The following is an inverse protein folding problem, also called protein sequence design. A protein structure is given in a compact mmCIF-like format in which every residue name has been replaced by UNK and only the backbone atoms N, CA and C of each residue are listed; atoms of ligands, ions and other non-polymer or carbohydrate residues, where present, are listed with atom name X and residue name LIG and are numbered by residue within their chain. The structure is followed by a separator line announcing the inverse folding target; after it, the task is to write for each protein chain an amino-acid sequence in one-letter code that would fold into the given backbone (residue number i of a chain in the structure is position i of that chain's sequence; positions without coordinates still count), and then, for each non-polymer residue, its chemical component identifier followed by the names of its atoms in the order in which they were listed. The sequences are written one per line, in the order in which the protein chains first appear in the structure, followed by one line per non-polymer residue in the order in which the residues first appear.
data_IF_197396025492
#
_entry.id   IF_197396025492
#
_cell.length_a   1.000
_cell.length_b   1.000
_cell.length_c   1.000
_cell.angle_alpha   90.00
_cell.angle_beta   90.00
_cell.angle_gamma   90.00
#
_symmetry.space_group_name_H-M   'P 1'
#
loop_
_entity.id
_entity.type
_entity.pdbx_description
1 polymer ?
#
# COMPACT_ATOMS: atom_id res chain seq x y z
N UNK A 1 11.04 -5.54 -26.88
CA UNK A 1 11.26 -4.25 -26.92
C UNK A 1 12.01 -3.15 -26.33
N UNK A 2 13.08 -2.29 -26.69
CA UNK A 2 13.94 -1.98 -26.42
C UNK A 2 13.76 -0.48 -25.79
N UNK A 3 13.48 -0.35 -24.70
CA UNK A 3 12.85 0.87 -24.13
C UNK A 3 14.39 2.14 -24.32
N UNK A 4 15.17 1.47 -24.28
CA UNK A 4 16.06 2.81 -24.70
C UNK A 4 16.16 3.60 -25.88
N UNK A 5 16.17 2.34 -27.02
CA UNK A 5 15.86 3.30 -28.78
C UNK A 5 14.57 3.77 -28.58
N UNK A 6 13.33 3.32 -27.74
CA UNK A 6 12.21 4.32 -28.21
C UNK A 6 12.46 5.34 -27.35
N UNK A 7 13.16 5.27 -26.17
CA UNK A 7 13.31 6.83 -25.25
C UNK A 7 13.98 7.60 -26.05
N UNK A 8 15.10 7.67 -26.61
CA UNK A 8 15.97 7.94 -27.71
C UNK A 8 15.19 8.73 -28.83
N UNK A 9 14.09 7.77 -29.25
CA UNK A 9 12.83 8.58 -30.41
C UNK A 9 12.56 10.37 -29.67
N UNK A 10 12.16 9.55 -28.68
CA UNK A 10 11.48 11.38 -28.58
C UNK A 10 12.80 12.39 -27.35
N UNK A 11 14.05 12.10 -27.36
CA UNK A 11 14.62 12.84 -27.33
C UNK A 11 15.06 12.83 -25.23
N UNK A 12 14.75 11.76 -24.81
CA UNK A 12 14.81 11.12 -23.46
C UNK A 12 16.49 10.47 -23.72
N UNK A 13 17.15 10.55 -22.63
CA UNK A 13 18.28 9.43 -22.51
C UNK A 13 18.10 8.58 -21.07
N UNK A 14 18.21 7.54 -21.29
CA UNK A 14 18.08 6.93 -19.59
C UNK A 14 19.67 6.96 -18.78
N UNK A 15 19.23 7.01 -18.13
CA UNK A 15 20.41 7.30 -16.95
C UNK A 15 20.48 6.31 -16.01
N UNK A 16 21.49 5.19 -16.60
CA UNK A 16 21.89 4.14 -16.17
C UNK A 16 22.14 3.83 -14.57
N UNK A 17 22.83 4.98 -14.30
CA UNK A 17 23.23 5.44 -12.78
C UNK A 17 22.51 5.31 -11.86
N UNK A 18 20.91 5.81 -12.25
CA UNK A 18 19.28 5.79 -11.50
C UNK A 18 18.84 4.86 -11.87
N UNK A 19 19.12 3.79 -12.50
CA UNK A 19 18.17 2.61 -12.54
C UNK A 19 18.35 1.89 -11.54
N UNK A 20 17.72 0.93 -11.01
CA UNK A 20 17.66 -0.04 -9.85
C UNK A 20 17.04 -0.91 -10.34
N UNK A 21 17.43 -2.50 -10.32
CA UNK A 21 16.57 -3.58 -10.54
C UNK A 21 16.49 -4.08 -9.40
N UNK A 22 14.51 -4.70 -9.20
CA UNK A 22 14.51 -6.07 -7.95
C UNK A 22 13.74 -6.51 -9.04
N UNK A 23 14.49 -7.93 -8.29
CA UNK A 23 14.57 -9.02 -8.87
C UNK A 23 13.61 -10.04 -8.03
N UNK A 24 12.28 -11.03 -8.24
CA UNK A 24 12.27 -11.97 -7.14
C UNK A 24 13.14 -13.64 -7.56
N UNK A 25 14.34 -13.03 -8.27
CA UNK A 25 15.08 -14.64 -7.97
C UNK A 25 16.71 -14.20 -7.63
N UNK A 26 17.68 -14.89 -7.45
CA UNK A 26 18.66 -14.95 -7.33
C UNK A 26 19.68 -14.19 -8.83
N UNK A 27 19.03 -13.08 -8.79
CA UNK A 27 20.04 -12.01 -9.77
C UNK A 27 21.01 -11.06 -8.70
N UNK A 28 22.32 -11.40 -9.33
CA UNK A 28 23.06 -10.57 -8.45
C UNK A 28 23.77 -9.79 -9.18
N UNK A 29 23.69 -9.53 -10.12
CA UNK A 29 23.92 -8.04 -11.64
C UNK A 29 23.25 -8.24 -12.23
N UNK A 30 23.58 -7.08 -13.02
CA UNK A 30 22.78 -6.81 -14.65
C UNK A 30 23.42 -5.52 -15.05
N UNK A 31 23.61 -5.88 -16.23
CA UNK A 31 24.63 -4.72 -17.17
C UNK A 31 23.66 -4.57 -18.44
N UNK A 32 23.54 -2.95 -18.55
CA UNK A 32 23.38 -2.12 -19.54
C UNK A 32 24.69 -1.26 -20.15
N UNK A 33 24.32 -1.79 -21.80
CA UNK A 33 25.40 -1.07 -22.63
C UNK A 33 27.27 -1.15 -21.66
N UNK A 34 27.40 -2.16 -21.19
CA UNK A 34 28.82 -2.30 -20.38
C UNK A 34 28.75 -1.48 -19.17
N UNK A 35 27.81 -0.71 -18.58
CA UNK A 35 27.73 -0.50 -16.98
C UNK A 35 26.88 -1.29 -16.02
N UNK A 36 27.76 -1.62 -15.31
CA UNK A 36 26.80 -2.28 -14.11
C UNK A 36 25.91 -1.71 -13.33
N UNK A 37 24.48 -2.30 -13.16
CA UNK A 37 23.78 -2.03 -12.44
C UNK A 37 23.37 -2.24 -10.56
N UNK A 38 23.09 -1.89 -9.96
CA UNK A 38 22.83 -2.23 -8.42
C UNK A 38 21.71 -3.14 -8.50
N UNK A 39 21.30 -4.00 -8.02
CA UNK A 39 20.06 -4.89 -7.24
C UNK A 39 19.89 -4.21 -5.96
N UNK A 40 18.41 -4.01 -5.83
CA UNK A 40 17.79 -3.93 -4.56
C UNK A 40 16.60 -4.32 -4.03
N UNK A 41 16.74 -5.04 -2.71
CA UNK A 41 15.90 -5.44 -2.20
C UNK A 41 14.10 -4.71 -2.03
N UNK A 42 13.96 -3.35 -2.14
CA UNK A 42 13.35 -2.79 -1.73
C UNK A 42 13.43 -1.22 -2.71
N UNK A 43 12.72 -0.78 -3.23
CA UNK A 43 12.70 0.91 -3.20
C UNK A 43 11.25 1.75 -2.85
N UNK A 44 10.90 2.97 -3.31
CA UNK A 44 9.36 3.70 -2.88
C UNK A 44 9.25 3.85 -4.85
N UNK A 45 8.31 3.52 -5.14
CA UNK A 45 7.64 3.21 -6.44
C UNK A 45 6.27 4.13 -5.92
N UNK A 46 6.24 5.30 -6.79
CA UNK A 46 4.69 6.06 -6.38
C UNK A 46 4.52 6.57 -5.25
N UNK A 47 5.53 6.77 -4.38
CA UNK A 47 5.68 6.79 -2.91
C UNK A 47 5.11 5.79 -1.81
N UNK A 48 4.74 4.49 -2.52
CA UNK A 48 4.83 3.47 -1.79
C UNK A 48 6.00 2.78 -2.20
N UNK A 49 6.44 1.74 -0.58
CA UNK A 49 7.70 0.94 -0.41
C UNK A 49 7.18 -0.30 -1.21
N UNK A 50 8.05 -1.27 -2.39
CA UNK A 50 7.81 -2.29 -2.75
C UNK A 50 8.97 -2.99 -2.37
N UNK A 51 9.15 -4.11 -1.91
CA UNK A 51 9.91 -5.05 -1.53
C UNK A 51 9.95 -6.41 -2.58
N UNK A 52 11.07 -7.06 -2.80
CA UNK A 52 11.16 -8.16 -3.62
C UNK A 52 10.12 -9.31 -3.59
N UNK A 53 9.89 -9.38 -1.76
CA UNK A 53 9.20 -10.81 -1.77
C UNK A 53 7.57 -10.36 -1.71
N UNK A 54 7.35 -9.30 -1.96
CA UNK A 54 6.05 -9.11 -1.87
C UNK A 54 5.20 -8.54 -0.49
N UNK A 55 5.99 -8.37 0.39
CA UNK A 55 5.52 -8.26 2.00
C UNK A 55 5.46 -6.88 1.73
N UNK A 56 4.11 -6.48 2.30
CA UNK A 56 3.48 -5.32 2.57
C UNK A 56 3.78 -4.97 4.01
N UNK A 57 4.44 -5.86 5.28
CA UNK A 57 4.34 -5.39 6.33
C UNK A 57 5.47 -4.05 6.67
N UNK A 58 6.42 -3.71 5.65
CA UNK A 58 7.48 -2.67 5.83
C UNK A 58 6.40 -1.22 5.76
N UNK A 59 6.07 -1.47 4.41
CA UNK A 59 5.05 -0.23 4.08
C UNK A 59 3.82 0.23 4.84
N UNK A 60 3.29 -1.09 5.48
CA UNK A 60 2.18 -0.66 6.61
C UNK A 60 2.80 -0.01 7.68
N UNK A 61 3.91 -0.63 8.18
CA UNK A 61 4.35 0.37 9.75
C UNK A 61 4.66 1.37 9.27
N UNK A 62 5.33 1.77 8.06
CA UNK A 62 6.31 3.10 7.02
C UNK A 62 4.42 3.79 7.01
N UNK A 63 3.34 3.95 6.89
CA UNK A 63 1.63 4.12 6.67
C UNK A 63 1.63 4.98 8.27
N UNK A 64 1.66 3.52 9.14
CA UNK A 64 1.49 4.15 10.64
C UNK A 64 2.30 5.05 11.21
N UNK A 65 3.46 5.47 10.85
CA UNK A 65 4.36 6.21 10.84
C UNK A 65 4.16 7.53 10.48
N UNK A 66 3.63 7.58 9.51
CA UNK A 66 3.32 8.91 8.60
C UNK A 66 1.65 9.35 9.49
N UNK A 67 1.13 8.33 9.44
CA UNK A 67 -0.43 8.66 9.87
C UNK A 67 -0.27 9.17 11.55
N UNK A 68 1.06 8.52 12.57
CA UNK A 68 1.10 9.10 13.37
C UNK A 68 1.43 10.60 13.76
N UNK A 69 2.30 11.19 12.12
CA UNK A 69 2.84 12.33 12.68
C UNK A 69 1.82 13.63 12.23
N UNK A 70 0.64 12.93 11.34
CA UNK A 70 -0.10 13.61 11.39
C UNK A 70 -1.54 13.51 12.27
N UNK A 71 -1.89 12.71 13.23
CA UNK A 71 -2.15 13.12 14.27
C UNK A 71 -1.55 13.82 15.40
N UNK A 72 -0.21 13.67 15.64
CA UNK A 72 0.77 14.50 16.35
C UNK A 72 0.40 16.48 15.71
N UNK A 73 0.41 16.52 14.41
CA UNK A 73 -0.12 17.45 13.92
C UNK A 73 -1.30 18.38 14.17
N UNK A 74 -2.51 17.49 14.50
CA UNK A 74 -3.54 17.93 14.55
C UNK A 74 -3.86 17.90 16.31
N UNK A 75 -3.05 17.57 17.20
CA UNK A 75 -2.91 17.56 18.51
C UNK A 75 -3.89 18.93 19.16
N UNK A 76 -3.29 20.16 18.78
CA UNK A 76 -4.03 21.42 18.88
C UNK A 76 -5.56 21.51 18.77
N UNK A 77 -5.70 20.52 17.53
CA UNK A 77 -7.04 20.79 17.01
C UNK A 77 -8.13 19.63 18.30
N UNK A 78 -7.54 18.43 18.94
CA UNK A 78 -8.07 18.02 19.63
C UNK A 78 -8.01 18.63 20.86
N UNK A 79 -7.38 19.13 21.60
CA UNK A 79 -7.44 19.82 22.43
C UNK A 79 -8.28 20.97 22.71
N UNK A 80 -8.67 21.35 21.35
CA UNK A 80 -9.61 22.93 21.62
C UNK A 80 -10.99 22.31 22.31
N UNK A 81 -12.05 22.99 22.70
CA UNK A 81 -13.14 22.46 23.60
C UNK A 81 -14.23 23.38 21.92
N UNK A 82 -14.28 24.34 21.24
CA UNK A 82 -14.96 24.83 20.49
C UNK A 82 -15.23 23.78 19.41
N UNK A 83 -14.28 22.88 18.98
CA UNK A 83 -14.54 21.58 18.07
C UNK A 83 -15.43 20.61 18.31
N UNK A 84 -16.49 20.41 18.37
CA UNK A 84 -17.25 19.32 18.08
C UNK A 84 -16.72 18.06 18.45
N UNK A 85 -17.41 16.99 19.32
CA UNK A 85 -16.08 15.46 18.55
C UNK A 85 -17.07 14.91 17.19
N UNK A 86 -17.40 15.06 16.26
CA UNK A 86 -18.32 14.51 15.59
C UNK A 86 -17.06 15.48 14.21
N UNK A 87 -16.76 16.55 14.18
CA UNK A 87 -15.99 17.59 13.27
C UNK A 87 -14.38 16.41 13.92
N UNK A 88 -14.39 16.94 15.16
CA UNK A 88 -13.06 16.26 15.32
C UNK A 88 -12.67 14.44 14.55
N UNK A 89 -13.95 13.52 14.59
CA UNK A 89 -13.63 12.28 13.76
C UNK A 89 -14.24 12.67 12.48
N UNK A 90 -14.28 13.09 12.04
CA UNK A 90 -14.44 13.80 10.65
C UNK A 90 -13.12 13.93 9.92
N UNK A 91 -11.96 15.09 11.01
CA UNK A 91 -11.07 15.13 10.66
C UNK A 91 -10.15 14.14 10.36
N UNK A 92 -9.49 13.32 11.45
CA UNK A 92 -8.96 11.89 11.63
C UNK A 92 -9.56 11.55 10.16
N UNK A 93 -11.12 11.00 9.96
CA UNK A 93 -11.32 9.67 8.73
C UNK A 93 -11.07 10.98 7.41
N UNK A 94 -10.75 11.80 7.45
CA UNK A 94 -10.84 12.91 6.05
C UNK A 94 -9.03 13.15 5.89
N UNK A 95 -7.69 13.22 6.82
CA UNK A 95 -6.30 13.50 7.13
C UNK A 95 -5.94 12.27 7.11
N UNK A 96 -6.23 11.45 8.52
CA UNK A 96 -5.28 10.70 9.05
C UNK A 96 -5.32 9.31 7.59
N UNK A 97 -6.56 8.59 8.24
CA UNK A 97 -6.93 7.64 7.34
C UNK A 97 -6.68 8.10 6.01
N UNK A 98 -6.78 8.85 5.00
CA UNK A 98 -5.90 8.74 3.77
C UNK A 98 -4.60 8.35 3.09
N UNK A 99 -3.65 8.97 4.53
CA UNK A 99 -2.30 9.02 4.21
C UNK A 99 -1.92 7.35 4.54
N UNK A 100 -3.12 7.06 6.10
CA UNK A 100 -2.79 5.55 6.62
C UNK A 100 -2.65 4.35 5.42
N UNK A 101 -3.75 4.85 4.45
CA UNK A 101 -4.39 3.69 3.29
C UNK A 101 -3.92 3.85 2.02
N UNK A 102 -3.01 4.68 1.91
CA UNK A 102 -2.56 5.50 0.52
C UNK A 102 -2.33 3.80 0.07
N UNK A 103 -2.72 3.46 -1.24
CA UNK A 103 -2.46 2.17 -2.22
C UNK A 103 -2.54 1.07 -1.17
N UNK A 104 -3.23 1.23 -0.42
CA UNK A 104 -3.65 -0.14 0.34
C UNK A 104 -4.11 -1.37 -0.50
N UNK A 105 -4.67 -1.21 -1.70
CA UNK A 105 -5.72 -1.67 -2.51
C UNK A 105 -4.75 -2.79 -3.14
N UNK A 106 -3.03 -2.57 -3.19
CA UNK A 106 -2.38 -3.76 -3.57
C UNK A 106 -1.98 -4.37 -2.52
N UNK A 107 -2.50 -3.97 -1.30
CA UNK A 107 -1.46 -4.71 -0.14
C UNK A 107 -2.00 -6.57 0.17
N UNK A 108 -0.53 -7.18 0.29
CA UNK A 108 -1.39 -8.57 0.62
C UNK A 108 -1.28 -8.57 1.88
N UNK A 109 -2.40 -8.39 2.73
CA UNK A 109 -2.66 -7.97 4.52
C UNK A 109 -2.58 -9.51 5.10
N UNK A 110 -2.02 -9.56 5.65
CA UNK A 110 -1.83 -10.94 6.83
C UNK A 110 -2.57 -11.18 8.15
N UNK A 111 -3.24 -11.86 8.46
CA UNK A 111 -3.80 -12.04 9.85
C UNK A 111 -3.40 -10.97 11.04
N UNK A 112 -2.03 -11.28 11.45
CA UNK A 112 -1.51 -10.71 12.14
C UNK A 112 -1.76 -8.96 11.53
N UNK A 113 -1.68 -8.99 10.72
CA UNK A 113 -1.48 -6.75 10.04
C UNK A 113 -2.45 -6.67 10.27
N UNK A 114 -3.89 -7.36 9.88
CA UNK A 114 -4.95 -6.83 10.62
C UNK A 114 -5.20 -6.52 11.42
N UNK A 115 -4.92 -7.00 12.68
CA UNK A 115 -4.93 -6.67 14.13
C UNK A 115 -4.37 -5.44 14.26
N UNK A 116 -3.11 -5.37 13.86
CA UNK A 116 -1.98 -4.05 13.89
C UNK A 116 -3.03 -3.00 13.38
N UNK A 117 -3.71 -3.15 12.40
CA UNK A 117 -4.33 -2.25 11.44
C UNK A 117 -5.04 -1.18 12.39
N UNK A 118 -6.27 -2.13 12.99
CA UNK A 118 -7.10 -2.25 14.16
C UNK A 118 -6.85 -1.51 15.25
N UNK A 119 -5.51 -1.73 15.62
CA UNK A 119 -5.28 -1.17 16.58
C UNK A 119 -4.75 -0.16 16.58
N UNK A 120 -3.69 0.25 15.67
CA UNK A 120 -3.58 2.18 14.78
C UNK A 120 -4.49 2.64 14.60
N UNK A 121 -5.92 2.23 14.44
CA UNK A 121 -7.00 3.05 14.26
C UNK A 121 -7.83 3.04 15.61
N UNK A 122 -7.93 1.98 16.55
CA UNK A 122 -8.83 2.66 18.06
C UNK A 122 -7.10 3.07 18.64
N UNK A 123 -6.08 3.33 18.66
CA UNK A 123 -4.88 4.22 19.20
C UNK A 123 -5.65 5.73 18.66
N UNK A 124 -5.33 5.80 17.19
CA UNK A 124 -5.88 7.06 16.72
C UNK A 124 -7.39 7.66 17.32
N UNK A 125 -8.01 6.92 17.70
CA UNK A 125 -9.67 7.23 18.47
C UNK A 125 -9.13 7.49 20.00
N UNK A 126 -8.41 6.63 20.61
CA UNK A 126 -7.85 7.05 21.73
C UNK A 126 -7.22 8.42 22.07
N UNK A 127 -6.31 8.52 21.25
CA UNK A 127 -5.76 10.13 21.44
C UNK A 127 -6.55 11.30 21.12
N UNK A 128 -7.56 11.06 19.49
CA UNK A 128 -8.67 11.82 19.86
C UNK A 128 -9.73 12.35 21.13
N UNK A 129 -9.66 11.36 21.72
CA UNK A 129 -10.44 11.58 23.11
C UNK A 129 -9.36 11.87 24.36
N UNK A 130 -8.25 11.48 23.64
CA UNK A 130 -7.36 11.86 24.72
C UNK A 130 -7.41 11.16 25.94
N UNK A 131 -7.45 10.06 25.86
CA UNK A 131 -7.54 8.73 27.07
C UNK A 131 -6.43 8.51 26.89
N UNK A 132 -5.55 8.34 28.10
CA UNK A 132 -4.40 7.72 28.63
C UNK A 132 -4.15 6.25 28.05
N UNK A 133 -2.90 5.75 27.49
CA UNK A 133 -2.75 4.21 27.64
C UNK A 133 -2.83 3.64 29.09
N UNK A 134 -2.77 4.38 30.23
CA UNK A 134 -3.11 3.93 31.14
C UNK A 134 -4.26 3.63 31.67
N UNK A 135 -5.05 4.34 31.14
CA UNK A 135 -6.96 4.63 31.39
C UNK A 135 -7.20 3.72 31.35
N UNK A 136 -8.17 2.74 32.78
CA UNK A 136 -8.66 1.29 32.38
C UNK A 136 -10.32 1.25 31.66
N UNK A 137 -10.15 2.44 30.28
CA UNK A 137 -11.29 2.19 29.40
C UNK A 137 -11.11 1.19 28.71
N UNK A 138 -12.20 0.35 28.73
CA UNK A 138 -12.35 -0.50 27.54
C UNK A 138 -12.05 -0.05 25.96
N UNK A 139 -12.31 -0.70 25.14
CA UNK A 139 -11.62 -0.23 23.73
C UNK A 139 -13.40 0.07 22.90
N UNK A 140 -13.94 -0.97 24.01
CA UNK A 140 -15.74 -1.08 23.27
C UNK A 140 -16.24 0.38 23.84
N UNK A 141 -15.80 0.58 24.59
CA UNK A 141 -16.55 1.95 25.26
C UNK A 141 -15.95 3.21 24.26
N UNK A 142 -14.21 2.97 24.37
CA UNK A 142 -13.96 4.15 22.81
C UNK A 142 -14.89 4.00 21.61
N UNK A 143 -14.45 2.97 21.02
CA UNK A 143 -15.84 2.54 19.99
C UNK A 143 -17.17 3.08 20.00
N UNK A 144 -17.98 3.09 20.94
CA UNK A 144 -19.25 3.50 21.19
C UNK A 144 -19.35 4.78 21.44
N UNK A 145 -18.32 5.75 22.25
CA UNK A 145 -18.15 6.71 22.07
C UNK A 145 -18.01 7.77 20.96
N UNK A 146 -16.96 7.13 19.91
CA UNK A 146 -16.93 7.77 18.79
C UNK A 146 -17.96 7.73 17.83
N UNK A 147 -18.43 5.81 17.48
CA UNK A 147 -19.39 5.14 16.81
C UNK A 147 -18.58 5.86 15.55
N UNK A 148 -17.50 4.92 14.40
CA UNK A 148 -16.67 4.99 13.71
C UNK A 148 -17.30 4.35 12.43
N UNK A 149 -18.33 3.66 12.74
CA UNK A 149 -19.43 2.82 11.94
C UNK A 149 -18.69 1.56 11.08
N UNK A 150 -17.59 1.84 10.16
CA UNK A 150 -16.51 0.47 9.94
C UNK A 150 -14.91 1.13 10.90
N UNK A 151 -14.57 -0.26 10.91
CA UNK A 151 -12.81 -0.29 11.51
C UNK A 151 -11.96 -0.08 10.24
N UNK A 152 -10.74 0.50 10.40
CA UNK A 152 -9.97 0.88 9.53
C UNK A 152 -9.20 -0.32 8.56
N UNK A 153 -9.33 -1.24 9.25
CA UNK A 153 -8.99 -2.52 8.07
C UNK A 153 -10.31 -2.53 7.49
N UNK A 154 -11.56 -2.02 8.04
CA UNK A 154 -12.70 -2.41 7.32
C UNK A 154 -13.00 -1.67 5.94
N UNK A 155 -12.52 -0.31 6.29
CA UNK A 155 -12.26 0.73 5.18
C UNK A 155 -10.92 -0.02 4.15
N UNK A 156 -10.17 -0.28 4.47
CA UNK A 156 -8.91 -0.66 3.61
C UNK A 156 -9.98 -2.04 2.50
N UNK A 157 -10.25 -2.66 3.14
CA UNK A 157 -11.04 -3.83 2.69
C UNK A 157 -12.16 -3.36 1.26
N UNK A 158 -12.89 -2.49 1.92
CA UNK A 158 -13.58 -1.46 1.02
C UNK A 158 -13.27 -1.29 -0.31
N UNK A 159 -12.29 -0.02 0.01
CA UNK A 159 -11.20 0.24 -0.94
C UNK A 159 -11.12 -1.14 -2.03
N UNK A 160 -10.39 -2.20 -1.12
CA UNK A 160 -9.47 -3.24 -2.22
C UNK A 160 -10.90 -3.87 -3.05
N UNK A 161 -11.90 -4.01 -2.52
CA UNK A 161 -13.10 -4.46 -3.26
C UNK A 161 -13.57 -3.48 -4.28
N UNK A 162 -13.47 -2.35 -4.68
CA UNK A 162 -13.85 -1.63 -5.39
C UNK A 162 -12.92 -1.13 -5.74
N UNK A 163 -11.59 -1.19 -6.11
CA UNK A 163 -10.72 -1.50 -6.91
C UNK A 163 -10.65 -2.97 -7.48
N UNK A 164 -11.11 -3.59 -7.02
CA UNK A 164 -11.39 -5.07 -7.89
C UNK A 164 -12.95 -5.30 -8.52
N UNK A 165 -13.47 -4.40 -8.28
CA UNK A 165 -14.48 -4.30 -9.26
C UNK A 165 -14.45 -3.29 -10.36
N UNK A 166 -13.58 -2.22 -10.33
CA UNK A 166 -13.55 -1.76 -11.52
C UNK A 166 -12.11 -2.73 -12.06
N UNK A 167 -11.35 -3.26 -11.92
CA UNK A 167 -10.71 -3.83 -12.34
C UNK A 167 -11.38 -5.31 -13.37
N UNK A 168 -12.75 -5.84 -13.12
CA UNK A 168 -13.31 -6.81 -13.45
C UNK A 168 -13.94 -6.30 -14.52
N UNK A 169 -14.63 -4.83 -14.79
CA UNK A 169 -14.79 -4.57 -15.78
C UNK A 169 -14.27 -3.75 -16.83
N UNK A 170 -13.05 -4.06 -16.67
CA UNK A 170 -12.10 -3.60 -17.81
C UNK A 170 -12.15 -5.10 -18.67
N UNK A 171 -12.36 -4.86 -20.20
CA UNK A 171 -12.24 -6.32 -21.22
C UNK A 171 -10.49 -6.31 -21.36
N UNK A 172 -10.06 -5.68 -21.45
CA UNK A 172 -8.56 -6.00 -22.00
C UNK A 172 -7.77 -5.80 -20.85
N UNK A 173 -7.56 -5.60 -19.42
CA UNK A 173 -6.20 -5.31 -18.77
C UNK A 173 -4.97 -6.92 -18.01
N UNK A 174 -3.74 -6.15 -18.59
CA UNK A 174 -3.06 -6.86 -18.34
C UNK A 174 -3.72 -7.56 -16.40
N UNK A 175 -3.85 -6.84 -15.39
CA UNK A 175 -4.06 -7.17 -14.65
C UNK A 175 -4.86 -7.72 -14.09
N UNK A 176 -6.08 -8.03 -15.00
CA UNK A 176 -7.32 -8.80 -15.00
C UNK A 176 -6.60 -10.38 -15.25
N UNK A 177 -6.18 -10.31 -16.63
CA UNK A 177 -5.61 -11.62 -16.92
C UNK A 177 -4.24 -12.46 -15.98
N UNK A 178 -3.44 -11.37 -15.32
CA UNK A 178 -2.87 -11.89 -14.07
C UNK A 178 -3.91 -12.43 -12.92
N UNK A 179 -4.57 -11.54 -12.17
CA UNK A 179 -5.34 -11.69 -11.36
C UNK A 179 -6.63 -13.57 -11.44
N UNK A 180 -6.90 -13.61 -12.59
CA UNK A 180 -7.72 -14.50 -13.23
C UNK A 180 -6.87 -16.13 -13.65
N UNK A 181 -5.91 -15.58 -13.29
CA UNK A 181 -4.71 -16.60 -14.05
C UNK A 181 -4.53 -17.72 -15.00
N UNK A 182 -5.25 -16.22 -15.79
CA UNK A 182 -4.99 -16.53 -17.66
C UNK A 182 -3.69 -15.93 -18.09
N UNK A 183 -2.47 -16.60 -18.02
CA UNK A 183 -1.52 -16.39 -18.35
C UNK A 183 -1.61 -17.90 -19.46
N UNK A 184 -1.97 -17.98 -20.38
CA UNK A 184 -1.46 -19.15 -21.72
C UNK A 184 -0.53 -18.85 -21.55
N UNK A 185 0.47 -20.74 -20.38
CA UNK A 185 1.85 -20.71 -20.97
C UNK A 185 1.73 -21.51 -21.97
N UNK A 186 2.43 -21.00 -23.58
CA UNK A 186 2.69 -21.71 -24.68
C UNK A 186 3.40 -22.66 -24.15
N UNK A 187 2.31 -23.60 -23.92
CA UNK A 187 3.30 -25.16 -24.29
C UNK A 187 4.05 -25.41 -25.09
N UNK A 188 5.12 -24.99 -25.68
CA UNK A 188 5.94 -25.76 -27.03
C UNK A 188 5.19 -26.83 -27.41
N UNK A 189 4.55 -27.13 -28.41
CA UNK A 189 3.99 -27.64 -29.15
C UNK A 189 5.52 -28.59 -30.08
N UNK A 190 6.00 -29.43 -29.14
CA UNK A 190 7.11 -30.65 -29.92
C UNK A 190 5.80 -31.56 -30.49
N UNK A 191 6.31 -31.09 -31.77
CA UNK A 191 5.85 -31.99 -32.85
C UNK A 191 6.69 -33.48 -32.67
N UNK A 192 5.99 -34.76 -32.22
CA UNK A 192 6.53 -35.92 -32.53
C UNK A 192 6.60 -36.44 -33.99
N UNK A 193 7.39 -36.09 -34.82
CA UNK A 193 7.15 -36.96 -36.32
C UNK A 193 8.14 -38.54 -36.23
N UNK A 194 7.08 -38.94 -36.04
CA UNK A 194 7.16 -40.77 -36.25
C UNK A 194 6.63 -40.79 -37.23
N UNK A 195 6.94 -41.15 -38.80
CA UNK A 195 6.23 -42.22 -39.65
C UNK A 195 7.06 -42.72 -40.85
#
# INVERSE_FOLDING_TARGET
MNVKVESEKVGLKLNIQKMNIMASGPITSWEIDGETGETVSDFIFGGSKITEDGDCSHEIKRRFLLGGKVMTNLDSIFKSRDITLPSKVRLVKAMVFPVVMYRCESWTVKKAERRTIDAFGLWCWRRLLRVPWTARRSNQSTLKQISPGISLEGMMLKLKLQYFGHLMRRVDSLEKTLMLGGIEGRAGGEGDERG
#
